data_IF_017374265140
#
_entry.id   IF_017374265140
#
_cell.length_a   1.000
_cell.length_b   1.000
_cell.length_c   1.000
_cell.angle_alpha   90.00
_cell.angle_beta   90.00
_cell.angle_gamma   90.00
#
_symmetry.space_group_name_H-M   'P 1'
#
loop_
_entity.id
_entity.type
_entity.pdbx_description
1 polymer ?
#
# COMPACT_ATOMS: atom_id res chain seq x y z
N UNK A 1 -17.77 -1.39 -24.67
CA UNK A 1 -16.42 -1.75 -24.84
C UNK A 1 -15.52 -1.98 -23.90
N UNK A 2 -14.84 -2.71 -23.70
CA UNK A 2 -13.66 -3.27 -22.72
C UNK A 2 -12.28 -2.51 -22.91
N UNK A 3 -12.35 -1.63 -22.42
CA UNK A 3 -11.33 -0.83 -22.58
C UNK A 3 -9.91 -2.26 -22.36
N UNK A 4 -9.29 -2.16 -23.39
CA UNK A 4 -8.04 -3.26 -23.12
C UNK A 4 -7.07 -2.72 -22.00
N UNK A 5 -6.44 -3.40 -21.18
CA UNK A 5 -6.03 -2.86 -20.04
C UNK A 5 -4.20 -2.59 -20.44
N UNK A 6 -3.84 -1.33 -20.18
CA UNK A 6 -2.38 -1.43 -20.35
C UNK A 6 -1.34 -2.23 -19.56
N UNK A 7 -0.46 -2.22 -20.28
CA UNK A 7 1.35 -3.51 -19.48
C UNK A 7 1.07 -2.45 -17.76
N UNK A 8 1.12 -1.18 -17.26
CA UNK A 8 0.98 -0.97 -16.28
C UNK A 8 0.28 -1.25 -15.56
N UNK A 9 -1.32 -1.15 -16.07
CA UNK A 9 -2.51 -1.41 -15.29
C UNK A 9 -2.64 -2.69 -15.03
N UNK A 10 -2.00 -3.79 -16.05
CA UNK A 10 -1.88 -4.97 -15.51
C UNK A 10 -0.81 -5.43 -14.39
N UNK A 11 0.44 -4.87 -14.08
CA UNK A 11 1.63 -4.81 -13.06
C UNK A 11 0.23 -4.39 -11.86
N UNK A 12 -0.38 -3.25 -12.04
CA UNK A 12 -1.37 -3.09 -10.97
C UNK A 12 -2.14 -3.54 -10.49
N UNK A 13 -2.89 -4.57 -11.24
CA UNK A 13 -3.99 -5.39 -11.08
C UNK A 13 -3.11 -7.08 -10.40
N UNK A 14 -2.06 -7.20 -10.93
CA UNK A 14 -1.13 -7.91 -10.07
C UNK A 14 -0.90 -7.56 -8.75
N UNK A 15 -0.40 -7.14 -8.42
CA UNK A 15 -0.51 -5.96 -6.81
C UNK A 15 -2.22 -6.45 -6.33
N UNK A 16 -3.10 -5.87 -6.85
CA UNK A 16 -4.77 -5.93 -6.44
C UNK A 16 -4.78 -7.36 -6.21
N UNK A 17 -4.29 -8.51 -7.11
CA UNK A 17 -4.77 -10.00 -6.87
C UNK A 17 -4.24 -10.45 -6.02
N UNK A 18 -2.71 -10.05 -5.84
CA UNK A 18 -2.03 -10.57 -3.96
C UNK A 18 -2.94 -10.52 -3.02
N UNK A 19 -2.92 -9.12 -2.64
CA UNK A 19 -4.38 -8.26 -1.86
C UNK A 19 -4.68 -7.44 -2.04
N UNK A 20 -5.90 -7.64 -2.30
CA UNK A 20 -6.74 -5.91 -2.74
C UNK A 20 -7.14 -4.76 -2.03
N UNK A 21 -6.81 -5.32 -0.21
CA UNK A 21 -7.47 -4.27 0.93
C UNK A 21 -5.71 -3.49 1.13
N UNK A 22 -4.49 -4.06 0.76
CA UNK A 22 -3.26 -3.31 1.20
C UNK A 22 -3.40 -2.87 -0.23
N UNK A 23 -3.51 -3.29 -1.48
CA UNK A 23 -3.87 -2.36 -2.30
C UNK A 23 -4.42 -0.75 -1.81
N UNK A 24 -5.65 -0.98 -1.85
CA UNK A 24 -6.84 -0.07 -1.43
C UNK A 24 -6.15 1.14 -0.22
N UNK A 25 -5.25 0.49 0.73
CA UNK A 25 -4.68 0.88 1.78
C UNK A 25 -3.50 1.61 1.70
N UNK A 26 -2.59 1.13 0.33
CA UNK A 26 -1.90 1.61 0.20
C UNK A 26 -1.58 2.90 -1.00
N UNK A 27 -2.26 2.93 -1.80
CA UNK A 27 -3.24 3.89 -2.55
C UNK A 27 -3.40 4.95 -1.70
N UNK A 28 -4.18 4.86 -0.78
CA UNK A 28 -4.37 5.83 0.30
C UNK A 28 -3.62 6.50 1.24
N UNK A 29 -3.07 5.40 1.51
CA UNK A 29 -1.84 6.09 2.53
C UNK A 29 -0.45 6.84 1.70
N UNK A 30 -0.51 6.70 0.05
CA UNK A 30 0.14 7.48 -0.74
C UNK A 30 -0.12 8.71 -0.92
N UNK A 31 -1.41 9.03 -1.03
CA UNK A 31 -2.02 10.26 -1.50
C UNK A 31 -2.37 11.09 0.08
N UNK A 32 -2.87 10.54 1.42
CA UNK A 32 -2.42 10.80 2.57
C UNK A 32 -1.10 11.47 2.93
N UNK A 33 -0.09 10.59 3.06
CA UNK A 33 0.98 11.47 3.92
C UNK A 33 1.76 11.79 2.50
N UNK A 34 1.53 11.86 1.45
CA UNK A 34 2.17 12.44 0.30
C UNK A 34 3.09 12.20 -0.59
N UNK A 35 2.64 11.39 -1.83
CA UNK A 35 3.84 10.81 -2.69
C UNK A 35 5.24 11.18 -2.50
N UNK A 36 5.25 11.89 -2.50
CA UNK A 36 7.37 12.46 -2.42
C UNK A 36 7.76 12.51 -0.89
N UNK A 37 6.91 11.75 0.09
CA UNK A 37 7.51 11.22 1.11
C UNK A 37 7.89 9.83 1.69
N UNK A 38 7.22 9.17 0.64
CA UNK A 38 7.03 7.79 0.58
C UNK A 38 8.68 7.25 -0.58
N UNK A 39 9.75 7.53 0.27
CA UNK A 39 11.17 6.90 0.07
C UNK A 39 11.05 5.81 0.19
N UNK A 40 12.44 4.93 -0.48
CA UNK A 40 12.74 3.34 0.60
C UNK A 40 13.38 3.87 1.75
N UNK A 41 14.30 4.76 1.69
CA UNK A 41 15.17 4.99 3.11
C UNK A 41 13.65 5.30 4.35
N UNK A 42 13.01 6.63 3.92
CA UNK A 42 11.50 6.62 4.78
C UNK A 42 10.94 5.08 5.36
N UNK A 43 10.84 4.45 4.10
CA UNK A 43 10.06 3.27 4.81
C UNK A 43 11.32 2.31 4.99
N UNK A 44 12.18 2.23 5.02
CA UNK A 44 13.22 1.41 6.32
C UNK A 44 12.59 1.75 7.20
N UNK A 45 12.85 2.92 7.74
CA UNK A 45 13.10 3.99 8.91
C UNK A 45 11.43 3.26 9.60
N UNK A 46 10.46 3.61 9.00
CA UNK A 46 9.04 3.07 9.13
C UNK A 46 9.16 1.38 10.06
N UNK A 47 9.60 0.70 8.62
CA UNK A 47 9.57 -0.32 8.71
C UNK A 47 10.34 -1.00 10.37
N UNK A 48 11.74 -0.43 10.65
CA UNK A 48 12.13 -0.80 11.87
C UNK A 48 11.45 -0.18 12.44
N UNK A 49 10.72 1.23 12.98
CA UNK A 49 9.96 1.84 13.89
C UNK A 49 8.50 0.35 14.43
N UNK A 50 7.89 0.09 13.25
CA UNK A 50 6.80 -0.99 13.27
C UNK A 50 7.19 -2.09 14.35
N UNK A 51 8.53 -2.55 13.40
CA UNK A 51 9.21 -3.57 14.73
C UNK A 51 9.00 -3.43 16.00
N UNK A 52 10.11 -2.19 16.06
CA UNK A 52 10.79 -1.58 17.37
C UNK A 52 8.84 -1.78 18.29
N UNK A 53 8.15 -1.01 18.06
CA UNK A 53 6.85 -0.72 18.60
C UNK A 53 5.97 -2.16 19.00
N UNK A 54 6.24 -3.55 17.55
CA UNK A 54 5.91 -4.24 18.06
C UNK A 54 6.48 -5.56 19.26
N UNK A 55 8.14 -4.94 19.45
CA UNK A 55 8.52 -5.36 20.30
C UNK A 55 8.02 -5.47 22.23
N UNK A 56 7.87 -3.28 21.92
CA UNK A 56 7.31 -3.55 23.25
C UNK A 56 6.00 -3.53 23.39
N UNK A 57 4.77 -3.75 22.56
CA UNK A 57 3.54 -4.28 22.62
C UNK A 57 3.44 -5.43 23.57
N UNK A 58 4.30 -6.03 22.43
CA UNK A 58 4.37 -7.98 23.10
C UNK A 58 4.92 -7.86 24.63
N UNK A 59 6.00 -6.75 24.88
CA UNK A 59 6.41 -6.76 26.30
C UNK A 59 5.40 -6.13 27.08
N UNK A 60 4.55 -5.58 26.82
CA UNK A 60 3.25 -4.85 27.69
C UNK A 60 1.78 -5.76 27.64
N UNK A 61 2.00 -7.26 26.85
CA UNK A 61 1.12 -7.80 26.71
C UNK A 61 -0.31 -6.84 25.99
N UNK A 62 -0.04 -6.18 25.19
CA UNK A 62 -1.24 -5.49 24.77
C UNK A 62 -1.02 -6.24 23.34
N UNK A 63 -2.08 -6.19 22.37
CA UNK A 63 -3.26 -6.64 21.17
C UNK A 63 -2.86 -5.80 20.02
N UNK A 64 -2.51 -6.00 19.47
CA UNK A 64 -2.30 -4.49 18.29
C UNK A 64 -3.34 -4.93 17.22
N UNK A 65 -4.31 -4.35 17.09
CA UNK A 65 -5.47 -4.28 16.21
C UNK A 65 -5.18 -4.29 14.51
N UNK A 66 -3.82 -4.08 13.81
CA UNK A 66 -3.48 -4.60 13.06
C UNK A 66 -2.08 -4.78 12.99
N UNK A 67 -1.44 -6.09 12.90
CA UNK A 67 -0.16 -6.88 12.69
C UNK A 67 1.15 -5.70 12.22
N UNK A 68 1.51 -5.97 12.91
CA UNK A 68 3.67 -5.57 12.67
C UNK A 68 3.40 -5.60 10.58
N UNK A 69 3.45 -7.33 10.42
CA UNK A 69 3.54 -7.96 9.02
C UNK A 69 2.48 -7.35 8.46
N UNK A 70 1.05 -7.05 8.78
CA UNK A 70 0.95 -6.71 7.61
C UNK A 70 0.82 -5.08 7.56
N UNK A 71 1.21 -4.31 8.75
CA UNK A 71 2.01 -3.04 8.15
C UNK A 71 3.49 -2.38 7.31
N UNK A 72 3.93 -3.50 7.65
CA UNK A 72 5.47 -3.69 6.55
C UNK A 72 4.93 -3.90 5.06
N UNK A 73 3.65 -4.85 5.25
CA UNK A 73 3.55 -5.36 3.81
C UNK A 73 2.75 -4.10 2.87
N UNK A 74 1.87 -3.27 3.90
CA UNK A 74 1.59 -2.21 3.38
C UNK A 74 2.70 -0.63 2.87
N UNK A 75 2.96 -0.99 3.63
CA UNK A 75 4.88 0.10 3.09
C UNK A 75 5.56 -0.39 2.35
N UNK A 76 6.00 -1.78 1.88
CA UNK A 76 6.37 -2.25 1.11
C UNK A 76 5.27 -2.12 -0.27
N UNK A 77 3.88 -2.11 -0.06
CA UNK A 77 2.93 -2.18 -1.31
C UNK A 77 2.93 -0.27 -1.50
N UNK A 78 3.25 0.40 -0.80
CA UNK A 78 3.41 1.73 -1.10
C UNK A 78 4.37 2.39 -2.15
N UNK A 79 5.72 1.12 -1.57
CA UNK A 79 7.09 1.32 -2.55
C UNK A 79 6.95 0.56 -3.77
N UNK A 80 6.09 -0.58 -4.26
CA UNK A 80 5.64 -1.01 -5.63
C UNK A 80 4.90 0.39 -6.24
N UNK A 81 3.83 0.38 -5.40
CA UNK A 81 2.93 1.18 -6.30
C UNK A 81 3.87 2.29 -6.66
N UNK A 82 4.91 2.88 -5.93
CA UNK A 82 5.39 4.33 -6.27
C UNK A 82 6.38 4.40 -7.62
N UNK A 83 6.43 3.32 -8.57
CA UNK A 83 6.70 2.87 -9.49
C UNK A 83 6.10 3.40 -10.81
N UNK A 84 4.30 4.21 -10.17
CA UNK A 84 3.51 4.30 -11.09
C UNK A 84 3.34 5.88 -11.15
N UNK A 85 3.05 6.25 -11.80
CA UNK A 85 2.98 7.37 -11.95
C UNK A 85 1.45 7.81 -11.03
N UNK A 86 1.35 8.88 -10.26
CA UNK A 86 -0.28 9.66 -9.47
C UNK A 86 -1.35 8.81 -10.68
N UNK A 87 -1.06 9.86 -11.48
CA UNK A 87 -1.97 9.87 -12.46
C UNK A 87 -2.75 8.13 -12.80
N UNK A 88 -1.56 7.32 -13.06
CA UNK A 88 -1.82 6.21 -13.82
C UNK A 88 -2.61 5.26 -12.53
N UNK A 89 -2.23 5.64 -11.67
CA UNK A 89 -2.96 5.04 -10.47
C UNK A 89 -4.43 5.72 -9.80
N UNK A 90 -4.82 7.02 -10.52
CA UNK A 90 -6.13 7.40 -10.17
C UNK A 90 -7.08 6.75 -11.05
N UNK A 91 -6.41 6.58 -12.34
CA UNK A 91 -7.24 6.14 -13.85
C UNK A 91 -7.06 4.59 -13.24
N UNK A 92 -6.76 3.83 -12.75
CA UNK A 92 -6.57 2.16 -12.31
C UNK A 92 -7.55 2.33 -11.48
N UNK A 93 -8.01 2.98 -10.25
CA UNK A 93 -9.00 2.97 -8.91
C UNK A 93 -10.03 3.33 -10.04
N UNK A 94 -10.48 4.53 -10.63
CA UNK A 94 -11.37 4.97 -11.47
C UNK A 94 -12.23 3.94 -12.23
N UNK A 95 -11.44 2.95 -13.10
CA UNK A 95 -11.98 1.96 -14.00
C UNK A 95 -11.63 0.94 -13.63
N UNK A 96 -11.30 0.52 -12.57
CA UNK A 96 -10.81 -1.50 -12.06
C UNK A 96 -11.17 -1.49 -10.76
N UNK A 97 -11.16 -0.65 -9.71
CA UNK A 97 -11.93 -0.68 -8.47
C UNK A 97 -13.00 0.23 -8.06
N UNK A 98 -14.02 -0.82 -7.47
CA UNK A 98 -15.13 -0.35 -6.82
C UNK A 98 -15.39 0.11 -5.75
N UNK A 99 -16.16 0.93 -5.49
CA UNK A 99 -16.38 1.38 -3.89
C UNK A 99 -17.74 0.40 -3.92
N UNK A 100 -17.75 0.07 -3.20
CA UNK A 100 -18.99 -0.64 -2.80
C UNK A 100 -20.28 0.35 -2.67
N UNK A 101 -21.26 -0.21 -3.77
CA UNK A 101 -22.77 0.70 -3.38
C UNK A 101 -23.54 -0.43 -3.00
#
# INVERSE_FOLDING_TARGET
>A
MGKQMSEEMKRIDAIRRRNEVLLRMAITHLFDVGWKNITPGSVEATIEYIRKEERKDKAMGRIAVMTADFQVDLMQTCLELKQFSPVTLLVYVSNYLRFYE
#
